data_IF_154411172964
#
_entry.id   IF_154411172964
#
_cell.length_a   1.000
_cell.length_b   1.000
_cell.length_c   1.000
_cell.angle_alpha   90.00
_cell.angle_beta   90.00
_cell.angle_gamma   90.00
#
_symmetry.space_group_name_H-M   'P 1'
#
loop_
_entity.id
_entity.type
_entity.pdbx_description
1 polymer ?
#
# COMPACT_ATOMS: atom_id res chain seq x y z
N UNK A 1 16.86 0.71 24.97
CA UNK A 1 15.98 2.47 24.47
C UNK A 1 16.65 2.45 23.25
N UNK A 2 15.50 1.76 22.02
CA UNK A 2 15.53 2.08 21.15
C UNK A 2 16.59 3.56 20.10
N UNK A 3 17.65 2.98 20.06
CA UNK A 3 18.35 4.12 18.83
C UNK A 3 17.40 4.63 18.28
N UNK A 4 17.03 6.27 18.00
CA UNK A 4 16.56 7.07 17.36
C UNK A 4 16.85 7.05 15.76
N UNK A 5 17.56 6.02 15.45
CA UNK A 5 18.67 6.61 14.40
C UNK A 5 18.13 5.09 13.49
N UNK A 6 17.79 4.17 13.91
CA UNK A 6 17.15 2.56 13.33
C UNK A 6 16.12 3.05 12.16
N UNK A 7 16.38 2.94 10.76
CA UNK A 7 15.62 3.34 9.79
C UNK A 7 14.54 2.62 10.01
N UNK A 8 13.44 3.13 10.18
CA UNK A 8 11.58 2.28 10.03
C UNK A 8 11.19 2.99 8.90
N UNK A 9 10.58 1.41 8.35
CA UNK A 9 9.55 1.01 7.35
C UNK A 9 8.73 0.44 7.59
N UNK A 10 7.13 0.56 7.38
CA UNK A 10 6.07 -0.35 7.30
C UNK A 10 5.34 0.31 5.59
N UNK A 11 4.74 -1.33 5.62
CA UNK A 11 4.21 -1.47 4.36
C UNK A 11 2.66 -2.63 4.89
N UNK A 12 1.67 -1.99 4.36
CA UNK A 12 0.71 -2.74 4.76
C UNK A 12 0.05 -2.60 3.07
N UNK A 13 -0.39 -4.07 3.29
CA UNK A 13 -1.26 -4.24 1.85
C UNK A 13 -2.55 -5.78 2.29
N UNK A 14 -3.79 -5.35 1.82
CA UNK A 14 -4.96 -5.59 1.50
C UNK A 14 -5.29 -6.02 0.36
N UNK A 15 -6.09 -7.03 -0.24
CA UNK A 15 -6.79 -7.26 -1.50
C UNK A 15 -7.67 -8.48 -1.10
N UNK A 16 -8.87 -8.11 -1.59
CA UNK A 16 -9.54 -9.21 -1.70
C UNK A 16 -10.02 -9.50 -3.14
N UNK A 17 -10.37 -10.79 -3.50
CA UNK A 17 -11.11 -11.40 -4.75
C UNK A 17 -12.15 -11.60 -4.67
N UNK A 18 -12.94 -11.07 -5.11
CA UNK A 18 -14.66 -11.58 -4.93
C UNK A 18 -15.29 -12.48 -5.63
N UNK A 19 -16.45 -12.13 -6.02
CA UNK A 19 -17.40 -13.58 -6.24
C UNK A 19 -16.95 -13.74 -7.68
N UNK A 20 -16.11 -12.87 -8.51
CA UNK A 20 -15.16 -13.17 -9.65
C UNK A 20 -13.97 -13.43 -9.85
N UNK A 21 -12.98 -13.65 -8.70
CA UNK A 21 -11.65 -14.38 -8.82
C UNK A 21 -11.43 -14.23 -7.36
N UNK A 22 -10.44 -14.87 -7.22
CA UNK A 22 -9.89 -15.76 -6.07
C UNK A 22 -8.36 -15.13 -5.74
N UNK A 23 -7.97 -14.81 -4.39
CA UNK A 23 -6.60 -15.28 -3.59
C UNK A 23 -5.23 -15.03 -3.82
N UNK A 24 -5.27 -14.03 -2.63
CA UNK A 24 -3.78 -13.53 -2.19
C UNK A 24 -2.44 -13.06 -2.48
N UNK A 25 -1.77 -12.47 -1.83
CA UNK A 25 -0.37 -11.83 -1.48
C UNK A 25 0.18 -11.75 -2.73
N UNK A 26 0.14 -10.23 -3.62
CA UNK A 26 0.79 -9.68 -4.80
C UNK A 26 0.99 -8.29 -4.62
N UNK A 27 2.09 -8.28 -4.42
CA UNK A 27 3.22 -6.81 -4.73
C UNK A 27 2.11 -6.10 -5.62
N UNK A 28 2.14 -4.73 -6.00
CA UNK A 28 0.66 -4.38 -6.85
C UNK A 28 1.13 -4.39 -8.55
N UNK A 29 2.07 -4.85 -9.10
CA UNK A 29 2.41 -5.71 -10.09
C UNK A 29 1.87 -7.04 -10.04
N UNK A 30 0.79 -7.37 -9.76
CA UNK A 30 0.01 -8.68 -9.78
C UNK A 30 -0.95 -7.96 -9.64
N UNK A 31 -1.39 -6.52 -9.24
CA UNK A 31 -2.81 -6.16 -8.94
C UNK A 31 -4.12 -5.96 -9.94
N UNK A 32 -3.82 -6.11 -11.04
CA UNK A 32 -3.97 -6.61 -12.37
C UNK A 32 -5.15 -7.46 -11.79
N UNK A 33 -5.50 -8.74 -10.97
CA UNK A 33 -5.88 -9.75 -10.92
C UNK A 33 -6.66 -9.83 -9.76
N UNK A 34 -6.66 -8.46 -8.91
CA UNK A 34 -7.92 -8.56 -7.50
C UNK A 34 -9.06 -7.93 -8.29
N UNK A 35 -9.83 -8.56 -7.51
CA UNK A 35 -10.88 -7.55 -7.18
C UNK A 35 -10.93 -5.67 -6.81
N UNK A 36 -10.16 -5.86 -5.97
CA UNK A 36 -9.74 -4.87 -4.91
C UNK A 36 -8.82 -4.90 -4.09
N UNK A 37 -7.57 -3.91 -4.80
CA UNK A 37 -6.22 -4.15 -3.86
C UNK A 37 -5.83 -2.33 -3.36
N UNK A 38 -5.72 -2.75 -1.82
CA UNK A 38 -4.96 -1.44 -1.06
C UNK A 38 -3.08 -1.76 -0.62
N UNK A 39 -3.09 -0.79 -1.30
CA UNK A 39 -1.59 -0.57 -0.29
C UNK A 39 -1.37 0.66 0.38
N UNK A 40 -0.59 0.66 1.63
CA UNK A 40 -0.18 2.08 1.73
C UNK A 40 1.95 1.48 2.43
N UNK A 41 2.52 2.22 2.37
CA UNK A 41 3.87 2.82 3.25
C UNK A 41 3.64 3.58 3.70
N UNK A 42 4.59 3.64 4.80
CA UNK A 42 5.30 5.00 5.35
C UNK A 42 6.79 4.47 5.73
N UNK A 43 7.60 5.23 5.46
CA UNK A 43 9.03 5.32 4.97
C UNK A 43 9.67 6.76 6.15
N UNK A 44 10.47 6.19 7.15
CA UNK A 44 11.13 7.76 8.04
C UNK A 44 12.01 8.16 7.18
N UNK A 45 11.83 8.89 6.92
CA UNK A 45 13.42 10.16 6.27
C UNK A 45 14.04 11.14 7.57
N UNK A 46 15.39 11.12 7.15
CA UNK A 46 16.70 11.69 7.31
C UNK A 46 16.66 11.75 8.85
N UNK A 47 16.79 12.33 9.87
CA UNK A 47 16.77 12.00 11.56
C UNK A 47 15.87 11.82 12.18
N UNK A 48 14.31 11.27 11.44
CA UNK A 48 13.14 10.48 12.30
C UNK A 48 11.96 11.64 12.52
N UNK A 49 12.53 13.06 11.69
CA UNK A 49 10.92 14.26 12.01
C UNK A 49 10.31 13.79 10.88
N UNK A 50 10.54 13.34 9.55
CA UNK A 50 9.40 13.45 8.26
C UNK A 50 9.41 11.98 7.89
N UNK A 51 8.44 11.71 7.04
CA UNK A 51 8.30 10.63 6.73
C UNK A 51 7.76 10.77 5.41
N UNK A 52 8.01 9.88 4.12
CA UNK A 52 6.99 9.61 3.58
C UNK A 52 5.93 9.00 3.31
N UNK A 53 4.60 8.86 2.43
CA UNK A 53 3.66 8.31 2.62
C UNK A 53 3.03 8.06 1.25
N UNK A 54 2.45 6.27 0.67
CA UNK A 54 2.33 6.32 -0.25
C UNK A 54 1.06 5.77 0.40
N UNK A 55 -0.24 5.79 -0.62
CA UNK A 55 -1.10 4.86 -0.68
C UNK A 55 -1.83 4.59 -2.07
N UNK A 56 -2.27 3.37 -2.51
CA UNK A 56 -2.32 2.99 -4.00
C UNK A 56 -3.71 2.21 -3.65
N UNK A 57 -4.77 2.21 -4.13
CA UNK A 57 -6.41 1.92 -4.57
C UNK A 57 -6.92 1.48 -5.74
N UNK A 58 -6.72 -0.07 -5.77
CA UNK A 58 -7.58 0.15 -7.72
C UNK A 58 -8.63 -1.32 -7.22
N UNK A 59 -9.81 -0.40 -6.56
CA UNK A 59 -11.03 -1.01 -6.43
C UNK A 59 -11.60 -1.39 -7.64
N UNK A 60 -12.26 -2.74 -8.92
CA UNK A 60 -12.99 -1.93 -9.21
C UNK A 60 -14.63 -2.73 -8.72
N UNK A 61 -14.51 -1.80 -7.68
CA UNK A 61 -15.94 -1.62 -7.37
C UNK A 61 -16.54 -0.69 -8.41
N UNK A 62 -17.73 -0.36 -8.76
CA UNK A 62 -18.45 0.71 -9.79
C UNK A 62 -17.36 1.00 -11.24
N UNK A 63 -16.09 0.00 -11.00
CA UNK A 63 -15.49 0.63 -12.58
C UNK A 63 -14.82 2.15 -11.58
N UNK A 64 -14.70 1.79 -10.93
CA UNK A 64 -13.75 3.30 -10.68
C UNK A 64 -12.09 3.25 -10.66
N UNK A 65 -11.93 4.27 -11.10
CA UNK A 65 -10.33 4.52 -11.27
C UNK A 65 -8.89 4.07 -9.66
N UNK A 66 -8.01 4.02 -10.62
CA UNK A 66 -6.64 3.65 -9.83
C UNK A 66 -6.79 5.12 -8.92
N UNK A 67 -6.68 4.82 -7.88
CA UNK A 67 -5.92 6.28 -6.94
C UNK A 67 -5.25 5.86 -6.24
N UNK A 68 -3.96 6.98 -6.88
CA UNK A 68 -3.10 7.00 -5.92
C UNK A 68 -2.82 8.26 -5.11
N UNK A 69 -2.00 8.68 -4.27
CA UNK A 69 -1.79 9.74 -3.31
C UNK A 69 -0.10 9.60 -3.12
N UNK A 70 0.61 10.55 -3.08
CA UNK A 70 1.92 10.84 -1.90
C UNK A 70 1.68 11.96 -1.48
N UNK A 71 2.96 11.87 -0.21
CA UNK A 71 3.06 12.88 0.90
C UNK A 71 4.36 12.69 1.30
N UNK A 72 5.10 14.10 1.29
CA UNK A 72 6.12 13.46 2.55
C UNK A 72 6.49 14.72 3.19
#
# INVERSE_FOLDING_TARGET
MSNSTEPFYIRYYSGHNGRHGHEFLASLQNAHRLTSAAEFDFRVLGDGRSASARYANNSNYRNDSLIRKEST
#
